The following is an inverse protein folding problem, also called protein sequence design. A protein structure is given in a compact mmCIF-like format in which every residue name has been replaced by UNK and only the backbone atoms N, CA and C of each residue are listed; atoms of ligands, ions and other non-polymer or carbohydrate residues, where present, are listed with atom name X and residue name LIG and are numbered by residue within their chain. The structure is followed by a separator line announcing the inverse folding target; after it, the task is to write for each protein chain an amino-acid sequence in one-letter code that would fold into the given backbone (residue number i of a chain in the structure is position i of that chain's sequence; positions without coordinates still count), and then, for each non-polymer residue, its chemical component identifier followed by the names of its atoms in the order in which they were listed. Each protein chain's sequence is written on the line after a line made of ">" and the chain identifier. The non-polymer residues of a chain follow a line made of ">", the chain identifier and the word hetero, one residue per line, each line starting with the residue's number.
data_IF_651689294310
#
_entry.id   IF_651689294310
#
_cell.length_a   1.000
_cell.length_b   1.000
_cell.length_c   1.000
_cell.angle_alpha   90.00
_cell.angle_beta   90.00
_cell.angle_gamma   90.00
#
_symmetry.space_group_name_H-M   'P 1'
#
loop_
_entity.id
_entity.type
_entity.pdbx_description
1 polymer ?
#
# COMPACT_ATOMS: atom_id res chain seq x y z
N UNK A 1 -2.46 2.31 12.95
CA UNK A 1 -0.85 1.63 12.79
C UNK A 1 -0.22 3.26 12.29
N UNK A 2 0.71 3.00 12.54
CA UNK A 2 1.70 4.28 11.59
C UNK A 2 3.44 4.23 11.15
N UNK A 3 3.61 4.16 10.07
CA UNK A 3 4.87 4.07 9.77
C UNK A 3 5.26 5.51 9.28
N UNK A 4 6.52 5.40 9.11
CA UNK A 4 7.70 6.14 9.07
C UNK A 4 8.31 6.04 7.77
N UNK A 5 8.41 7.24 6.96
CA UNK A 5 8.74 7.11 5.07
C UNK A 5 10.12 7.63 5.13
N UNK A 6 11.03 6.72 4.50
CA UNK A 6 12.12 7.48 4.70
C UNK A 6 12.78 7.51 2.86
N UNK A 7 13.62 7.86 2.08
CA UNK A 7 13.75 7.87 0.90
C UNK A 7 15.23 8.52 1.20
N UNK A 8 16.20 7.34 0.86
CA UNK A 8 17.94 7.31 0.80
C UNK A 8 18.25 7.71 2.48
N UNK A 9 17.70 6.92 3.14
CA UNK A 9 18.09 7.36 5.18
C UNK A 9 17.38 8.42 5.06
N UNK A 10 17.05 8.88 4.60
CA UNK A 10 16.39 10.67 5.34
C UNK A 10 14.60 10.47 4.77
N UNK A 11 14.13 10.83 6.62
CA UNK A 11 13.13 10.99 6.93
C UNK A 11 12.20 11.77 5.95
N UNK A 12 11.33 11.58 5.45
CA UNK A 12 10.60 12.51 4.81
C UNK A 12 9.09 12.52 4.75
N UNK A 13 8.47 11.46 5.66
CA UNK A 13 6.99 11.78 5.75
C UNK A 13 6.30 10.72 6.74
N UNK A 14 5.26 10.31 6.69
CA UNK A 14 4.56 9.12 7.52
C UNK A 14 3.39 8.82 6.64
N UNK A 15 3.00 7.37 6.87
CA UNK A 15 1.88 6.46 6.13
C UNK A 15 1.08 6.27 7.58
N UNK A 16 -0.01 6.45 7.92
CA UNK A 16 -1.04 6.20 9.16
C UNK A 16 -2.18 5.83 8.90
N UNK A 17 -2.38 4.60 9.64
CA UNK A 17 -3.85 3.84 9.30
C UNK A 17 -4.70 3.74 10.34
N UNK A 18 -6.09 4.12 10.09
CA UNK A 18 -6.92 3.65 11.51
C UNK A 18 -8.11 2.72 11.37
N UNK A 19 -8.35 2.24 11.94
CA UNK A 19 -9.74 1.21 11.77
C UNK A 19 -10.49 1.32 13.14
N UNK A 20 -11.84 1.45 12.39
CA UNK A 20 -12.82 1.69 13.24
C UNK A 20 -14.27 0.54 13.18
N UNK A 21 -14.53 -0.37 13.96
CA UNK A 21 -15.34 -1.25 13.46
C UNK A 21 -16.48 -1.44 14.78
N UNK A 22 -17.55 -1.26 13.80
CA UNK A 22 -18.96 -0.89 14.09
C UNK A 22 -19.62 -2.37 13.26
N UNK A 23 -19.99 -3.29 14.44
CA UNK A 23 -20.76 -4.38 14.77
C UNK A 23 -19.77 -5.36 13.35
N UNK A 24 -20.71 -5.97 12.16
CA UNK A 24 -19.88 -6.76 11.40
C UNK A 24 -19.46 -5.38 9.95
N UNK A 25 -19.53 -4.09 9.95
CA UNK A 25 -19.08 -3.38 9.68
C UNK A 25 -17.31 -2.60 9.94
N UNK A 26 -16.26 -3.01 8.64
CA UNK A 26 -15.14 -2.34 9.22
C UNK A 26 -14.65 -0.93 8.54
N UNK A 27 -14.01 0.15 9.12
CA UNK A 27 -13.96 0.80 8.44
C UNK A 27 -12.09 1.12 8.72
N UNK A 28 -11.30 1.28 7.48
CA UNK A 28 -10.21 1.55 7.30
C UNK A 28 -9.86 3.00 6.75
N UNK A 29 -8.90 3.46 7.27
CA UNK A 29 -8.94 4.85 6.75
C UNK A 29 -7.03 5.50 6.53
N UNK A 30 -6.36 5.25 5.59
CA UNK A 30 -5.28 5.73 5.31
C UNK A 30 -4.93 7.09 5.10
N UNK A 31 -3.58 7.66 5.75
CA UNK A 31 -3.16 8.91 5.15
C UNK A 31 -1.51 8.81 5.50
N UNK A 32 -0.96 9.12 3.93
CA UNK A 32 -0.11 9.32 3.47
C UNK A 32 0.14 11.05 3.34
N UNK A 33 1.53 11.28 4.31
CA UNK A 33 2.27 12.83 4.02
C UNK A 33 3.88 12.52 3.58
N UNK A 34 3.92 12.92 2.61
CA UNK A 34 5.23 13.69 2.56
C UNK A 34 6.22 14.59 1.71
N UNK A 35 7.21 14.73 1.99
CA UNK A 35 7.32 15.91 1.13
C UNK A 35 9.37 15.43 0.80
N UNK A 36 10.04 15.61 -0.10
CA UNK A 36 11.46 15.59 -0.58
C UNK A 36 11.97 17.33 -0.66
N UNK A 37 12.95 17.16 -0.52
CA UNK A 37 13.53 18.56 0.23
C UNK A 37 14.87 18.72 -0.45
N UNK A 38 15.44 19.77 -0.99
CA UNK A 38 16.77 20.06 -1.14
C UNK A 38 17.30 21.25 -0.54
N UNK A 39 17.97 21.89 0.08
CA UNK A 39 18.67 22.52 0.62
C UNK A 39 16.95 23.98 1.19
N UNK A 40 16.55 23.40 2.25
CA UNK A 40 15.36 24.05 2.30
C UNK A 40 14.54 24.34 1.45
N UNK A 41 14.20 23.83 -0.10
CA UNK A 41 13.58 23.56 -1.05
C UNK A 41 12.89 22.42 -0.80
N UNK A 42 11.24 22.72 -1.46
CA UNK A 42 10.79 21.87 -1.66
C UNK A 42 10.92 20.93 -3.13
N UNK A 43 11.29 20.05 -3.58
CA UNK A 43 11.27 19.35 -4.91
C UNK A 43 10.40 18.49 -5.07
N UNK A 44 9.28 18.15 -3.86
CA UNK A 44 8.01 17.08 -3.97
C UNK A 44 7.34 16.82 -2.63
N UNK A 45 5.95 17.30 -2.98
CA UNK A 45 5.36 16.72 -1.59
C UNK A 45 4.12 15.65 -2.53
N UNK A 46 4.14 14.96 -1.21
CA UNK A 46 2.58 13.80 -1.59
C UNK A 46 1.89 14.07 -0.54
N UNK A 47 0.55 13.81 -1.05
CA UNK A 47 -0.72 13.80 0.20
C UNK A 47 -1.39 12.94 -0.52
N UNK A 48 -2.01 11.67 -0.28
CA UNK A 48 -3.01 10.57 -0.38
C UNK A 48 -3.86 10.73 1.03
N UNK A 49 -5.46 10.12 0.90
CA UNK A 49 -6.03 10.11 1.58
C UNK A 49 -6.67 8.59 1.26
N UNK A 50 -7.08 7.27 1.45
CA UNK A 50 -8.08 6.28 1.33
C UNK A 50 -8.80 5.83 2.11
N UNK A 51 -10.03 5.38 1.80
CA UNK A 51 -11.28 4.71 3.03
C UNK A 51 -11.64 3.48 2.03
N UNK A 52 -11.56 2.11 2.88
CA UNK A 52 -11.68 0.57 2.61
C UNK A 52 -12.44 0.57 3.52
N UNK A 53 -14.13 0.05 2.82
CA UNK A 53 -15.38 -0.45 3.68
C UNK A 53 -15.28 -1.76 3.57
N UNK A 54 -15.42 -2.47 4.80
CA UNK A 54 -15.80 -3.68 4.58
C UNK A 54 -17.17 -4.41 5.11
N UNK A 55 -17.55 -5.24 5.07
CA UNK A 55 -19.08 -5.72 5.54
C UNK A 55 -19.21 -6.83 5.53
N UNK A 56 -19.13 -8.13 6.83
CA UNK A 56 -18.66 -9.45 6.49
C UNK A 56 -17.22 -9.53 6.80
N UNK A 57 -16.14 -8.64 6.78
CA UNK A 57 -14.66 -9.45 6.11
C UNK A 57 -14.53 -9.21 4.70
N UNK A 58 -15.73 -8.82 3.74
CA UNK A 58 -15.55 -8.34 2.40
C UNK A 58 -15.19 -7.02 2.16
N UNK A 59 -14.29 -6.51 1.46
CA UNK A 59 -14.52 -5.38 0.76
C UNK A 59 -15.41 -4.66 -0.09
N UNK A 60 -16.59 -3.85 0.31
CA UNK A 60 -17.59 -3.40 -0.25
C UNK A 60 -17.54 -1.80 -1.05
N UNK A 61 -16.02 -1.20 -0.62
CA UNK A 61 -16.21 0.39 -1.42
C UNK A 61 -14.73 0.66 -0.37
N UNK A 62 -14.13 1.16 -2.12
CA UNK A 62 -12.85 2.01 -2.08
C UNK A 62 -13.45 3.13 -2.10
N UNK A 63 -12.54 4.34 -1.85
CA UNK A 63 -12.38 5.44 -2.19
C UNK A 63 -11.04 6.28 -1.49
N UNK A 64 -10.58 6.75 -2.65
CA UNK A 64 -9.15 7.55 -2.33
C UNK A 64 -8.80 8.85 -3.32
N UNK A 65 -7.88 9.71 -2.94
CA UNK A 65 -7.39 10.77 -3.38
C UNK A 65 -6.13 11.23 -3.16
N UNK A 66 -5.25 11.43 -3.91
CA UNK A 66 -4.21 11.74 -4.30
C UNK A 66 -3.58 13.24 -4.65
N UNK A 67 -2.47 13.52 -4.18
CA UNK A 67 -2.25 15.01 -4.48
C UNK A 67 -0.55 14.50 -4.90
N UNK A 68 -0.32 14.34 -6.14
CA UNK A 68 1.46 14.06 -6.57
C UNK A 68 1.93 15.35 -7.39
N UNK A 69 2.23 16.38 -6.59
CA UNK A 69 3.37 17.45 -6.38
C UNK A 69 2.10 18.26 -7.48
N UNK A 70 0.84 18.59 -7.26
CA UNK A 70 0.19 19.48 -7.86
C UNK A 70 -0.53 18.11 -8.75
N UNK A 71 -0.68 17.12 -9.32
CA UNK A 71 -1.14 16.56 -10.25
C UNK A 71 -2.67 15.58 -9.10
N UNK A 72 -3.53 15.67 -9.17
CA UNK A 72 -4.56 14.98 -8.72
C UNK A 72 -4.79 13.87 -9.24
N UNK A 73 -5.15 12.44 -8.45
CA UNK A 73 -6.12 11.38 -9.01
C UNK A 73 -6.39 10.94 -8.03
N UNK A 74 -7.76 9.74 -8.13
CA UNK A 74 -8.52 9.60 -7.79
C UNK A 74 -8.89 7.83 -7.97
N UNK A 75 -9.57 7.15 -7.00
CA UNK A 75 -9.80 5.78 -7.04
C UNK A 75 -11.54 5.41 -6.43
N UNK A 76 -12.43 5.30 -7.25
CA UNK A 76 -13.45 4.59 -6.30
C UNK A 76 -14.00 3.32 -6.89
N UNK A 77 -14.62 2.89 -5.94
CA UNK A 77 -14.24 1.04 -5.91
C UNK A 77 -15.59 1.04 -5.40
N UNK A 78 -16.48 -0.17 -6.01
CA UNK A 78 -17.99 -0.62 -5.72
C UNK A 78 -17.98 -2.20 -5.93
N UNK A 79 -18.62 -2.92 -4.98
CA UNK A 79 -19.26 -3.80 -5.31
C UNK A 79 -20.10 -4.33 -6.12
N UNK A 80 -20.21 -5.05 -7.30
CA UNK A 80 -21.36 -5.31 -7.70
C UNK A 80 -21.39 -6.41 -9.06
N UNK A 81 -22.32 -7.49 -8.51
CA UNK A 81 -22.59 -8.27 -9.42
C UNK A 81 -21.14 -9.42 -8.90
N UNK A 82 -20.72 -9.51 -8.14
CA UNK A 82 -19.39 -10.58 -7.56
C UNK A 82 -18.17 -9.95 -8.22
N UNK A 83 -18.50 -8.44 -8.94
CA UNK A 83 -17.22 -7.51 -9.25
C UNK A 83 -16.61 -6.72 -8.44
N UNK A 84 -15.49 -5.95 -8.68
CA UNK A 84 -15.16 -4.59 -7.93
C UNK A 84 -15.44 -3.82 -9.89
N UNK A 85 -16.10 -2.85 -9.77
CA UNK A 85 -16.14 -1.44 -10.30
C UNK A 85 -15.63 -0.36 -10.30
N UNK A 86 -14.62 -0.23 -10.75
CA UNK A 86 -13.28 0.77 -10.92
C UNK A 86 -13.38 2.01 -11.45
N UNK A 87 -13.98 2.95 -10.99
CA UNK A 87 -13.89 4.50 -11.96
C UNK A 87 -12.29 5.26 -11.12
N UNK A 88 -11.24 4.95 -11.50
CA UNK A 88 -9.66 6.00 -11.03
C UNK A 88 -9.40 6.22 -12.35
N UNK A 89 -8.08 7.14 -11.76
CA UNK A 89 -7.48 7.75 -12.56
C UNK A 89 -6.77 7.36 -13.51
N UNK A 90 -6.58 6.15 -14.20
CA UNK A 90 -5.77 5.49 -14.60
C UNK A 90 -6.50 4.27 -15.38
N UNK A 91 -7.51 3.84 -14.61
CA UNK A 91 -8.40 2.68 -15.58
C UNK A 91 -9.40 2.45 -15.11
N UNK A 92 -10.62 2.50 -15.85
CA UNK A 92 -12.07 2.28 -15.94
C UNK A 92 -12.72 1.23 -15.85
N UNK A 93 -13.13 0.28 -15.13
CA UNK A 93 -13.78 -1.12 -15.52
C UNK A 93 -13.92 -2.38 -14.69
N UNK A 94 -14.17 -3.19 -14.84
CA UNK A 94 -14.14 -4.09 -13.46
C UNK A 94 -13.38 -5.33 -13.53
N UNK A 95 -12.80 -5.33 -12.21
CA UNK A 95 -12.22 -6.44 -11.72
C UNK A 95 -12.44 -7.59 -10.72
N UNK A 96 -12.23 -8.99 -10.80
CA UNK A 96 -12.64 -9.99 -9.85
C UNK A 96 -12.69 -9.09 -8.30
N UNK A 97 -13.32 -10.33 -7.22
CA UNK A 97 -12.90 -9.54 -6.18
C UNK A 97 -12.21 -10.10 -5.30
N UNK A 98 -11.36 -10.90 -6.17
CA UNK A 98 -10.19 -11.41 -5.40
C UNK A 98 -8.73 -10.89 -5.37
N UNK A 99 -9.11 -9.80 -5.89
CA UNK A 99 -7.89 -8.59 -6.09
C UNK A 99 -7.62 -7.78 -5.19
N UNK A 100 -7.14 -7.49 -4.59
CA UNK A 100 -6.75 -6.82 -3.62
C UNK A 100 -6.20 -5.18 -3.85
N UNK A 101 -6.88 -4.43 -2.54
CA UNK A 101 -6.57 -2.67 -2.86
C UNK A 101 -4.75 -2.72 -2.40
N UNK A 102 -3.71 -2.13 -3.18
CA UNK A 102 -2.67 -2.19 -3.18
C UNK A 102 -1.91 -0.92 -1.93
N UNK A 103 -2.92 -1.69 -0.45
CA UNK A 103 -1.99 -0.73 0.26
C UNK A 103 -1.37 -1.50 1.77
N UNK A 104 -1.37 -3.05 1.50
CA UNK A 104 -0.15 -3.82 2.23
C UNK A 104 -0.54 -3.94 3.99
N UNK A 105 -1.11 -2.99 4.60
CA UNK A 105 -1.97 -3.70 5.77
C UNK A 105 -2.94 -5.08 5.91
N UNK A 106 -3.37 -5.58 4.48
CA UNK A 106 -3.79 -6.94 4.65
C UNK A 106 -3.18 -7.46 4.42
N UNK A 107 -2.30 -8.90 5.31
CA UNK A 107 -1.61 -10.05 5.10
C UNK A 107 -2.22 -10.90 3.46
N UNK A 108 -3.11 -10.95 3.43
CA UNK A 108 -4.34 -11.89 2.24
C UNK A 108 -3.44 -11.11 0.99
N UNK A 109 -3.18 -10.13 1.03
CA UNK A 109 -2.44 -9.35 -0.27
C UNK A 109 -1.40 -10.19 -0.87
N UNK A 110 -0.93 -11.59 -0.04
CA UNK A 110 0.42 -11.97 -0.27
C UNK A 110 -0.23 -13.56 -1.27
N UNK A 111 -1.77 -13.50 -1.19
CA UNK A 111 -2.52 -14.82 -2.10
C UNK A 111 -2.97 -13.92 -3.25
N UNK A 112 -3.37 -12.59 -3.39
CA UNK A 112 -4.55 -12.31 -4.33
C UNK A 112 -3.15 -12.21 -5.44
N UNK A 113 -3.77 -12.68 -7.19
CA UNK A 113 -3.20 -12.94 -7.91
C UNK A 113 -2.62 -11.66 -8.37
N UNK A 114 -3.80 -10.62 -8.38
CA UNK A 114 -3.15 -9.18 -8.54
C UNK A 114 -3.40 -7.79 -7.53
N UNK A 115 -3.60 -6.94 -7.24
CA UNK A 115 -3.47 -5.54 -7.07
C UNK A 115 -3.93 -4.72 -7.34
N UNK A 116 -4.91 -3.81 -6.63
CA UNK A 116 -5.19 -2.70 -7.38
C UNK A 116 -4.48 -1.23 -6.60
N UNK A 117 -4.23 -0.79 -8.08
CA UNK A 117 -3.51 0.42 -7.14
C UNK A 117 -4.26 1.46 -6.73
N UNK A 118 -4.56 1.56 -5.35
CA UNK A 118 -4.85 2.95 -4.45
C UNK A 118 -4.66 4.12 -4.96
N UNK A 119 -3.56 4.55 -5.50
CA UNK A 119 -3.35 5.80 -6.02
C UNK A 119 -4.24 5.96 -7.20
N UNK A 120 -4.50 5.51 -8.44
CA UNK A 120 -5.40 5.66 -9.68
C UNK A 120 -5.74 3.74 -10.03
N UNK A 121 -6.35 3.59 -9.34
CA UNK A 121 -7.27 2.17 -9.79
C UNK A 121 -6.51 1.34 -10.98
N UNK A 122 -5.44 1.36 -11.34
CA UNK A 122 -4.94 0.28 -12.32
C UNK A 122 -4.48 -0.90 -11.38
N UNK A 123 -5.22 -2.30 -12.37
CA UNK A 123 -4.89 -3.42 -11.90
C UNK A 123 -3.76 -3.92 -11.97
N UNK A 124 -2.90 -4.32 -11.10
CA UNK A 124 -1.23 -4.92 -11.41
C UNK A 124 -0.95 -6.30 -11.12
N UNK A 125 -1.09 -7.32 -12.35
CA UNK A 125 -1.06 -8.32 -11.81
C UNK A 125 0.54 -8.82 -11.35
N UNK A 126 0.09 -9.82 -10.13
CA UNK A 126 1.87 -9.41 -9.45
C UNK A 126 1.32 -11.05 -9.32
N UNK A 127 3.43 -11.17 -8.93
CA UNK A 127 3.78 -12.48 -8.41
C UNK A 127 4.35 -12.30 -7.22
N UNK A 128 4.01 -13.05 -6.15
CA UNK A 128 4.65 -12.72 -4.60
C UNK A 128 5.45 -14.32 -4.46
N UNK A 129 6.49 -13.63 -3.96
CA UNK A 129 7.38 -14.66 -4.16
C UNK A 129 8.09 -15.02 -2.17
N UNK A 130 7.71 -15.35 -1.62
CA UNK A 130 8.14 -16.20 0.05
C UNK A 130 9.91 -15.88 -0.04
N UNK A 131 10.38 -15.10 0.48
CA UNK A 131 11.68 -15.21 0.67
C UNK A 131 12.87 -15.79 2.00
N UNK A 132 11.91 -15.83 3.17
CA UNK A 132 11.82 -16.85 4.06
C UNK A 132 11.86 -15.65 5.51
N UNK A 133 12.16 -16.13 6.61
CA UNK A 133 12.10 -15.55 7.95
C UNK A 133 13.18 -15.02 8.13
N UNK A 134 13.33 -13.93 8.74
CA UNK A 134 13.92 -13.09 9.14
C UNK A 134 13.99 -11.98 10.53
N UNK A 135 14.83 -11.76 11.19
CA UNK A 135 14.72 -10.87 12.22
C UNK A 135 14.86 -9.12 12.04
N UNK A 136 13.99 -8.73 12.17
CA UNK A 136 14.22 -7.23 11.90
C UNK A 136 14.39 -6.43 13.07
N UNK A 137 15.37 -5.10 13.38
CA UNK A 137 15.59 -4.63 14.46
C UNK A 137 15.12 -3.15 13.68
N UNK A 138 13.84 -2.60 14.09
CA UNK A 138 13.17 -1.35 13.85
C UNK A 138 13.59 -0.30 14.93
N UNK A 139 14.55 0.58 15.39
CA UNK A 139 13.95 1.71 16.37
C UNK A 139 13.73 1.17 17.57
N UNK A 140 14.80 0.46 18.33
CA UNK A 140 15.07 -0.50 18.99
C UNK A 140 14.33 -2.09 19.66
N UNK A 141 13.16 -1.83 18.26
CA UNK A 141 12.25 -2.98 18.95
C UNK A 141 12.98 -4.39 17.70
N UNK A 142 12.42 -5.30 17.94
CA UNK A 142 13.03 -6.41 17.34
C UNK A 142 11.63 -7.60 17.15
N UNK A 143 11.58 -7.50 15.87
CA UNK A 143 10.31 -8.27 14.89
C UNK A 143 10.78 -9.61 14.30
N UNK A 144 10.47 -10.98 14.58
CA UNK A 144 10.51 -12.17 13.90
C UNK A 144 9.01 -11.81 12.36
N UNK A 145 9.94 -12.04 11.20
CA UNK A 145 9.26 -11.46 10.43
C UNK A 145 9.12 -12.31 9.06
N UNK A 146 8.07 -12.42 8.09
CA UNK A 146 8.11 -13.42 7.00
C UNK A 146 8.61 -11.88 5.92
N UNK A 147 9.44 -12.52 5.10
CA UNK A 147 9.78 -11.75 3.85
C UNK A 147 9.21 -12.38 2.91
N UNK A 148 8.11 -11.07 2.05
CA UNK A 148 7.94 -11.44 0.80
C UNK A 148 8.82 -10.77 -0.25
N UNK A 149 8.46 -11.17 -1.49
CA UNK A 149 9.31 -10.02 -3.03
C UNK A 149 7.72 -9.83 -3.93
N UNK A 150 7.31 -8.75 -3.82
CA UNK A 150 5.86 -8.31 -4.98
C UNK A 150 6.29 -7.72 -6.09
N UNK A 151 6.29 -8.54 -7.26
CA UNK A 151 6.61 -8.21 -8.37
C UNK A 151 5.63 -8.17 -9.43
N UNK A 152 5.37 -7.17 -10.60
CA UNK A 152 4.82 -7.71 -12.06
C UNK A 152 5.49 -8.27 -13.17
N UNK A 153 5.11 -9.48 -13.53
CA UNK A 153 5.78 -10.12 -14.18
C UNK A 153 5.06 -8.93 -16.42
N UNK A 154 4.41 -8.26 -16.08
CA UNK A 154 4.30 -7.32 -17.47
C UNK A 154 4.85 -7.03 -17.88
N UNK A 155 6.20 -7.56 -19.21
CA UNK A 155 6.96 -7.55 -19.97
C UNK A 155 6.67 -5.98 -20.70
N UNK A 156 5.62 -5.71 -20.71
CA UNK A 156 5.11 -4.14 -21.89
C UNK A 156 5.26 -3.05 -20.57
N UNK A 157 5.34 -3.17 -19.41
CA UNK A 157 5.29 -2.04 -18.73
C UNK A 157 6.94 -1.23 -18.46
N UNK A 158 6.80 -0.08 -19.05
CA UNK A 158 8.37 0.27 -18.29
C UNK A 158 8.39 0.35 -17.27
N UNK A 159 10.10 -0.30 -16.54
CA UNK A 159 10.92 -0.59 -15.41
C UNK A 159 10.14 0.66 -14.27
N UNK A 160 9.82 1.54 -14.65
CA UNK A 160 9.05 2.73 -13.27
C UNK A 160 8.31 2.09 -12.76
N UNK A 161 7.26 1.85 -13.76
CA UNK A 161 5.78 1.30 -13.61
C UNK A 161 5.83 -0.16 -13.12
N UNK A 162 6.44 -1.26 -13.48
CA UNK A 162 6.67 -2.50 -12.37
C UNK A 162 6.90 -1.86 -10.94
N UNK A 163 5.72 -3.26 -10.29
CA UNK A 163 5.86 -3.62 -9.26
C UNK A 163 7.25 -4.36 -8.99
N UNK A 164 8.10 -3.72 -8.02
CA UNK A 164 9.42 -4.49 -6.99
C UNK A 164 9.51 -4.08 -5.84
N UNK A 165 8.63 -5.04 -4.76
CA UNK A 165 8.67 -4.27 -3.68
C UNK A 165 9.32 -5.41 -2.79
N UNK A 166 9.52 -5.41 -1.66
CA UNK A 166 9.88 -5.89 -0.36
C UNK A 166 9.04 -5.42 0.74
N UNK A 167 8.64 -6.60 1.51
CA UNK A 167 7.29 -6.43 2.37
C UNK A 167 8.22 -7.36 3.74
N UNK A 168 8.00 -6.45 4.98
CA UNK A 168 8.03 -8.08 5.53
C UNK A 168 6.53 -7.76 6.83
N UNK A 169 5.96 -8.84 7.51
CA UNK A 169 4.76 -8.87 8.40
C UNK A 169 5.27 -9.61 9.36
N UNK A 170 5.24 -9.24 10.64
CA UNK A 170 5.32 -9.67 11.74
C UNK A 170 4.62 -11.85 11.60
N UNK A 171 5.72 -12.46 12.10
CA UNK A 171 5.48 -14.05 11.72
C UNK A 171 4.20 -14.29 12.73
N UNK A 172 3.72 -13.85 13.65
CA UNK A 172 2.42 -13.73 14.70
C UNK A 172 1.47 -13.33 14.67
N UNK A 173 1.44 -11.98 14.20
CA UNK A 173 0.20 -11.03 14.12
C UNK A 173 0.03 -10.67 13.04
N UNK A 174 0.58 -10.85 11.49
CA UNK A 174 0.82 -10.94 10.44
C UNK A 174 0.70 -9.15 9.98
N UNK A 175 1.23 -8.45 10.83
CA UNK A 175 0.81 -6.70 10.75
C UNK A 175 1.71 -6.27 10.09
N UNK A 176 1.93 -5.34 8.86
CA UNK A 176 2.65 -5.25 8.12
C UNK A 176 3.73 -4.54 9.09
N UNK A 177 5.38 -4.15 8.69
CA UNK A 177 6.58 -4.11 9.58
C UNK A 177 7.34 -3.58 8.89
N UNK A 178 7.67 -3.45 7.90
CA UNK A 178 8.22 -2.78 6.56
C UNK A 178 8.32 -3.29 5.18
N UNK A 179 8.21 -1.80 4.17
CA UNK A 179 7.91 -2.20 2.82
C UNK A 179 9.62 -1.37 2.64
N UNK A 180 10.32 -1.54 1.38
CA UNK A 180 10.95 -1.65 0.85
C UNK A 180 11.12 -1.66 -0.80
N UNK A 181 11.33 -0.04 -1.79
CA UNK A 181 11.89 -0.30 -2.94
C UNK A 181 12.37 0.20 -3.36
N UNK A 182 13.12 0.60 -4.85
CA UNK A 182 14.02 1.16 -5.55
C UNK A 182 12.91 1.88 -6.63
N UNK A 183 12.61 3.04 -6.40
CA UNK A 183 12.04 4.41 -7.56
C UNK A 183 12.57 5.33 -7.46
N UNK A 184 13.79 5.70 -8.19
CA UNK A 184 14.51 7.49 -8.05
C UNK A 184 15.35 7.39 -6.81
N UNK A 185 15.55 6.34 -6.17
CA UNK A 185 16.39 6.29 -5.02
C UNK A 185 15.92 4.92 -3.81
N UNK A 186 16.64 4.98 -2.96
CA UNK A 186 15.78 3.61 -2.40
C UNK A 186 14.82 4.58 -1.02
N UNK A 187 13.75 3.59 -0.93
CA UNK A 187 12.59 3.99 -0.36
C UNK A 187 12.47 2.72 0.60
N UNK A 188 12.21 3.58 2.16
CA UNK A 188 11.40 2.71 3.05
C UNK A 188 10.11 2.87 3.56
N UNK A 189 9.48 2.00 4.32
CA UNK A 189 8.19 2.30 5.50
C UNK A 189 8.87 1.53 6.20
N UNK A 190 8.76 2.19 7.60
CA UNK A 190 9.25 1.27 8.74
C UNK A 190 8.04 1.64 9.92
N UNK A 191 8.04 0.75 10.71
CA UNK A 191 6.74 0.63 11.47
C UNK A 191 6.86 1.55 12.60
N UNK A 192 6.61 2.40 13.13
CA UNK A 192 6.97 2.75 14.69
C UNK A 192 5.53 2.75 15.71
N UNK A 193 4.34 2.47 15.13
CA UNK A 193 3.16 2.68 16.34
C UNK A 193 2.42 1.40 15.78
N UNK A 194 2.06 0.33 16.80
CA UNK A 194 0.84 -0.58 16.74
C UNK A 194 0.23 -0.42 18.07
N UNK A 195 -1.29 0.55 18.08
CA UNK A 195 -2.06 0.62 19.14
C UNK A 195 -3.21 -0.39 18.85
#
# INVERSE_FOLDING_TARGET
>A
IEFDIYRNNKHIGKHIFSFEKIENKTIVRSLIDFKISKLGVTLYKYNAEGVETYLDGNLVNFTSSTDQNGKKKYVNIKVQDDEYLIDGSSYKGSAPIEFLIGTWWNHSIVKAPAQISAVSGRVIKQKVTFLGKEKLNLDGKSYNTLHFNFSSNDKKLNKDKKLNTDIWYEEETLNWVKASFKKKGNWEYRLTLID
#
